data_IF_640195125925
#
_entry.id   IF_640195125925
#
_cell.length_a   1.000
_cell.length_b   1.000
_cell.length_c   1.000
_cell.angle_alpha   90.00
_cell.angle_beta   90.00
_cell.angle_gamma   90.00
#
_symmetry.space_group_name_H-M   'P 1'
#
loop_
_entity.id
_entity.type
_entity.pdbx_description
1 polymer ?
#
# COMPACT_ATOMS: atom_id res chain seq x y z
N UNK A 1 26.16 2.80 30.38
CA UNK A 1 24.56 1.49 30.76
C UNK A 1 24.27 0.91 29.68
N UNK A 2 25.18 -0.36 29.71
CA UNK A 2 25.32 -1.58 28.77
C UNK A 2 23.46 -1.68 27.54
N UNK A 3 23.72 -1.86 26.72
CA UNK A 3 22.19 -2.34 26.17
C UNK A 3 21.73 -3.89 26.45
N UNK A 4 22.69 -4.49 26.52
CA UNK A 4 22.55 -5.45 27.68
C UNK A 4 22.02 -5.89 28.79
N UNK A 5 21.92 -4.61 29.84
CA UNK A 5 21.58 -4.33 31.18
C UNK A 5 20.21 -4.63 30.78
N UNK A 6 19.53 -3.13 29.54
CA UNK A 6 18.42 -2.99 30.09
C UNK A 6 17.98 -4.40 29.08
N UNK A 7 17.77 -4.58 28.46
CA UNK A 7 17.32 -6.10 27.64
C UNK A 7 17.22 -7.36 28.21
N UNK A 8 17.73 -7.29 29.45
CA UNK A 8 17.54 -8.25 30.39
C UNK A 8 16.61 -7.96 31.34
N UNK A 9 16.64 -6.75 32.23
CA UNK A 9 15.62 -6.32 32.76
C UNK A 9 14.23 -6.33 32.17
N UNK A 10 13.94 -6.56 30.84
CA UNK A 10 12.78 -6.22 29.86
C UNK A 10 12.58 -8.03 30.21
N UNK A 11 13.43 -8.73 29.58
CA UNK A 11 13.06 -9.81 29.39
C UNK A 11 12.46 -11.21 31.01
N UNK A 12 13.23 -10.57 31.67
CA UNK A 12 12.40 -11.00 33.36
C UNK A 12 11.36 -10.63 33.28
N UNK A 13 10.68 -8.91 32.90
CA UNK A 13 9.61 -8.35 32.91
C UNK A 13 8.92 -9.02 32.63
N UNK A 14 9.05 -9.35 31.42
CA UNK A 14 8.07 -10.13 30.18
C UNK A 14 8.16 -11.24 30.75
N UNK A 15 8.99 -12.29 31.42
CA UNK A 15 8.49 -13.51 32.04
C UNK A 15 7.45 -12.91 32.75
N UNK A 16 7.84 -12.07 33.93
CA UNK A 16 6.88 -12.07 35.10
C UNK A 16 5.55 -11.62 34.56
N UNK A 17 5.18 -11.22 33.45
CA UNK A 17 4.29 -11.09 32.77
C UNK A 17 3.40 -12.34 31.94
N UNK A 18 4.00 -13.01 31.79
CA UNK A 18 3.94 -14.32 30.87
C UNK A 18 3.04 -15.26 32.06
N UNK A 19 3.91 -15.35 32.57
CA UNK A 19 3.84 -15.71 34.11
C UNK A 19 2.51 -15.43 34.97
N UNK A 20 2.33 -14.27 35.05
CA UNK A 20 0.84 -13.58 35.67
C UNK A 20 -0.18 -14.00 34.88
N UNK A 21 -0.14 -14.12 33.47
CA UNK A 21 -1.41 -15.00 32.57
C UNK A 21 -2.80 -13.64 32.56
N UNK A 22 -2.23 -12.55 32.96
CA UNK A 22 -3.11 -11.22 33.16
C UNK A 22 -3.11 -10.80 32.02
N UNK A 23 -4.37 -9.73 32.33
CA UNK A 23 -4.53 -8.58 30.91
C UNK A 23 -2.95 -7.38 30.78
N UNK A 24 -2.25 -7.26 30.07
CA UNK A 24 -1.22 -6.24 30.15
C UNK A 24 -1.59 -5.02 30.42
N UNK A 25 -3.02 -4.52 30.38
CA UNK A 25 -3.00 -3.21 31.02
C UNK A 25 -3.32 -3.22 32.59
N UNK A 26 -3.86 -4.32 33.19
CA UNK A 26 -3.62 -4.90 34.28
C UNK A 26 -2.12 -4.54 35.04
N UNK A 27 -1.74 -5.50 34.48
CA UNK A 27 -0.26 -5.82 34.98
C UNK A 27 1.05 -4.51 34.86
N UNK A 28 0.42 -3.81 33.51
CA UNK A 28 1.41 -2.57 33.19
C UNK A 28 0.74 -1.43 34.49
N UNK A 29 -0.51 -1.24 35.22
CA UNK A 29 -0.78 -0.87 36.16
C UNK A 29 -0.23 -1.14 37.33
N UNK A 30 -0.21 -2.21 37.35
CA UNK A 30 0.28 -3.21 38.69
C UNK A 30 1.86 -2.68 38.93
N UNK A 31 2.93 -3.01 37.85
CA UNK A 31 4.25 -2.92 38.13
C UNK A 31 4.64 -1.67 37.24
N UNK A 32 3.92 -0.68 36.88
CA UNK A 32 4.20 0.85 36.54
C UNK A 32 4.64 0.25 35.28
N UNK A 33 4.78 -0.39 34.74
CA UNK A 33 5.34 -0.61 33.24
C UNK A 33 4.54 0.12 32.14
N UNK A 34 5.43 0.95 31.11
CA UNK A 34 4.97 1.35 30.49
C UNK A 34 4.30 0.65 29.34
N UNK A 35 2.82 0.76 29.10
CA UNK A 35 2.29 -0.06 28.00
C UNK A 35 2.95 -0.39 26.61
N UNK A 36 3.05 0.76 25.84
CA UNK A 36 4.12 0.82 24.74
C UNK A 36 5.13 0.34 24.91
N UNK A 37 5.96 0.48 25.88
CA UNK A 37 6.83 -0.18 25.87
C UNK A 37 7.26 -1.81 25.92
N UNK A 38 6.30 -2.44 26.43
CA UNK A 38 6.22 -3.51 26.50
C UNK A 38 6.02 -4.23 25.93
N UNK A 39 4.97 -3.54 24.55
CA UNK A 39 4.45 -4.65 23.40
C UNK A 39 5.83 -4.31 22.79
N UNK A 40 6.46 -3.39 22.60
CA UNK A 40 7.64 -3.00 21.65
C UNK A 40 8.95 -4.17 22.53
N UNK A 41 9.33 -4.14 23.94
CA UNK A 41 10.12 -5.39 24.04
C UNK A 41 9.63 -6.62 23.42
N UNK A 42 8.24 -6.90 23.50
CA UNK A 42 7.18 -8.31 23.74
C UNK A 42 7.74 -8.44 21.96
N UNK A 43 7.75 -7.52 20.73
CA UNK A 43 8.36 -7.25 19.67
C UNK A 43 9.74 -7.83 19.36
N UNK A 44 10.37 -6.98 20.15
CA UNK A 44 11.76 -7.41 20.16
C UNK A 44 12.31 -8.49 20.37
N UNK A 45 12.07 -9.23 21.93
CA UNK A 45 12.30 -10.24 22.23
C UNK A 45 11.65 -11.54 21.47
N UNK A 46 10.66 -11.73 21.20
CA UNK A 46 9.51 -12.65 20.45
C UNK A 46 10.00 -12.60 18.94
N UNK A 47 10.71 -12.05 18.52
CA UNK A 47 11.34 -11.99 17.16
C UNK A 47 12.69 -10.94 16.69
N UNK A 48 13.96 -12.04 16.95
CA UNK A 48 15.21 -11.73 16.79
C UNK A 48 14.62 -11.31 15.54
N UNK A 49 14.60 -10.35 14.46
CA UNK A 49 14.50 -10.10 13.27
C UNK A 49 14.76 -8.71 13.45
N UNK A 50 16.51 -8.48 13.14
CA UNK A 50 16.06 -6.36 13.18
C UNK A 50 15.59 -6.31 12.08
N UNK A 51 14.38 -5.48 12.78
CA UNK A 51 13.64 -4.09 12.17
C UNK A 51 14.91 -3.54 11.30
N UNK A 52 15.41 -3.50 10.24
CA UNK A 52 15.08 -2.98 8.81
C UNK A 52 13.83 -2.73 8.47
N UNK A 53 13.94 -1.72 8.43
CA UNK A 53 12.49 -1.11 7.95
C UNK A 53 11.71 -1.87 7.08
N UNK A 54 11.33 -2.90 7.64
CA UNK A 54 10.78 -4.15 6.60
C UNK A 54 9.12 -4.30 6.71
N UNK A 55 8.92 -3.28 6.00
CA UNK A 55 7.03 -3.87 5.38
C UNK A 55 6.26 -5.19 5.70
N UNK A 56 5.53 -5.34 6.49
CA UNK A 56 4.65 -6.25 6.23
C UNK A 56 5.35 -7.67 5.27
N UNK A 57 5.57 -8.88 5.70
CA UNK A 57 5.42 -9.78 5.13
C UNK A 57 3.93 -10.01 4.07
N UNK A 58 3.80 -9.46 3.08
CA UNK A 58 2.98 -9.59 2.19
C UNK A 58 3.28 -10.83 1.25
N UNK A 59 2.14 -11.81 1.73
CA UNK A 59 2.49 -13.28 1.40
C UNK A 59 1.19 -12.38 0.09
N UNK A 60 2.19 -12.37 -0.87
CA UNK A 60 1.97 -12.68 -2.58
C UNK A 60 1.35 -14.15 -3.24
N UNK A 61 -0.07 -13.95 -3.08
CA UNK A 61 -0.72 -14.96 -3.92
C UNK A 61 -0.65 -14.57 -5.70
N UNK A 62 -0.22 -15.52 -6.30
CA UNK A 62 -0.32 -15.42 -7.60
C UNK A 62 -1.68 -15.10 -8.20
N UNK A 63 -1.61 -13.72 -8.40
CA UNK A 63 -2.99 -13.74 -9.16
C UNK A 63 -3.07 -14.48 -10.63
N UNK A 64 -3.73 -15.31 -10.58
CA UNK A 64 -4.27 -15.82 -12.31
C UNK A 64 -4.74 -14.45 -12.90
N UNK A 65 -4.09 -13.95 -13.66
CA UNK A 65 -4.83 -12.53 -13.86
C UNK A 65 -5.54 -13.83 -15.43
N UNK A 66 -6.79 -13.42 -15.06
CA UNK A 66 -7.85 -14.22 -16.57
C UNK A 66 -7.71 -12.98 -17.70
N UNK A 67 -7.22 -13.06 -18.72
CA UNK A 67 -6.99 -12.15 -19.63
C UNK A 67 -8.39 -11.64 -19.57
N UNK A 68 -8.15 -10.09 -19.38
CA UNK A 68 -9.69 -9.56 -19.69
C UNK A 68 -9.99 -10.16 -21.29
N UNK A 69 -10.96 -9.81 -21.64
CA UNK A 69 -11.22 -9.97 -22.97
C UNK A 69 -10.50 -8.85 -23.88
N UNK A 70 -9.65 -8.71 -24.22
CA UNK A 70 -8.87 -7.87 -24.72
C UNK A 70 -9.85 -6.60 -25.05
N UNK A 71 -9.81 -5.58 -24.57
CA UNK A 71 -11.47 -4.93 -24.78
C UNK A 71 -11.21 -4.32 -26.50
N UNK A 72 -12.43 -4.88 -27.21
CA UNK A 72 -12.25 -5.08 -28.91
C UNK A 72 -12.02 -3.93 -28.60
N UNK A 73 -10.69 -3.32 -29.46
CA UNK A 73 -10.29 -2.61 -30.14
C UNK A 73 -11.19 -2.04 -31.25
N UNK A 74 -12.05 -0.99 -30.82
CA UNK A 74 -12.46 -0.43 -31.61
C UNK A 74 -11.42 0.70 -32.23
N UNK A 75 -11.15 0.08 -33.42
CA UNK A 75 -10.44 1.48 -33.84
C UNK A 75 -10.58 2.71 -34.18
N UNK A 76 -10.13 3.44 -33.22
CA UNK A 76 -10.55 4.47 -32.70
C UNK A 76 -9.50 5.02 -33.15
N UNK A 77 -9.51 6.21 -34.34
CA UNK A 77 -8.26 7.08 -34.54
C UNK A 77 -8.32 8.15 -33.90
N UNK A 78 -7.42 8.70 -32.88
CA UNK A 78 -7.21 9.28 -32.44
C UNK A 78 -6.46 10.91 -33.45
N UNK A 79 -7.18 11.96 -33.15
CA UNK A 79 -5.87 13.23 -33.64
C UNK A 79 -6.20 14.05 -32.56
N UNK A 80 -4.74 14.88 -32.27
CA UNK A 80 -4.78 15.52 -31.24
C UNK A 80 -3.87 17.12 -32.16
N UNK A 81 -4.59 17.88 -31.63
CA UNK A 81 -4.05 19.49 -32.62
C UNK A 81 -3.85 20.37 -31.23
N UNK A 82 -2.55 20.49 -30.85
CA UNK A 82 -2.04 21.70 -29.93
C UNK A 82 -2.96 20.92 -28.17
N UNK A 83 -3.69 21.44 -28.20
CA UNK A 83 -4.45 21.15 -26.71
C UNK A 83 -5.75 19.93 -26.69
N UNK A 84 -6.37 20.22 -28.10
CA UNK A 84 -7.30 19.82 -28.28
C UNK A 84 -7.11 17.58 -28.89
N UNK A 85 -8.31 17.07 -28.61
CA UNK A 85 -8.25 15.71 -28.92
C UNK A 85 -9.09 15.34 -29.49
N UNK A 86 -9.73 14.62 -30.69
CA UNK A 86 -10.11 14.08 -30.88
C UNK A 86 -10.29 12.61 -31.46
N UNK A 87 -11.41 12.35 -30.75
CA UNK A 87 -11.82 10.75 -30.78
C UNK A 87 -12.74 10.11 -31.89
N UNK A 88 -12.41 9.23 -32.79
CA UNK A 88 -12.75 9.22 -34.19
C UNK A 88 -13.35 7.07 -33.83
N UNK A 89 -14.47 7.00 -33.64
CA UNK A 89 -14.71 5.80 -33.95
C UNK A 89 -15.09 4.98 -35.24
N UNK A 90 -15.00 3.67 -35.24
CA UNK A 90 -15.78 3.03 -36.61
C UNK A 90 -16.91 3.21 -36.81
N UNK A 91 -17.40 3.84 -37.97
CA UNK A 91 -18.76 3.67 -38.12
C UNK A 91 -18.92 5.76 -38.41
N UNK A 92 -18.45 6.43 -37.59
CA UNK A 92 -18.45 7.84 -37.72
C UNK A 92 -18.74 8.46 -39.44
N UNK A 93 -19.01 9.46 -39.54
CA UNK A 93 -19.87 10.51 -40.57
C UNK A 93 -18.39 10.97 -41.20
N UNK A 94 -17.57 10.78 -42.10
CA UNK A 94 -16.65 11.92 -42.88
C UNK A 94 -16.92 12.99 -43.53
N UNK A 95 -18.46 13.30 -43.44
CA UNK A 95 -18.53 15.05 -43.76
C UNK A 95 -18.26 15.41 -42.74
N UNK A 96 -19.02 14.81 -41.43
CA UNK A 96 -18.99 15.63 -40.08
C UNK A 96 -17.68 15.94 -39.68
N UNK A 97 -16.43 15.09 -39.78
CA UNK A 97 -15.55 14.89 -39.33
C UNK A 97 -14.70 16.32 -39.70
N UNK A 98 -14.92 15.76 -41.10
CA UNK A 98 -14.15 17.10 -42.34
C UNK A 98 -14.83 18.61 -42.08
N UNK A 99 -16.19 18.52 -41.78
CA UNK A 99 -16.52 20.30 -41.45
C UNK A 99 -16.27 20.64 -40.08
N UNK A 100 -15.79 19.58 -38.84
CA UNK A 100 -15.13 20.18 -37.56
C UNK A 100 -13.80 20.27 -37.92
N UNK A 101 -13.20 19.62 -38.68
CA UNK A 101 -11.47 19.54 -39.15
C UNK A 101 -11.59 21.45 -39.47
N UNK A 102 -12.05 21.57 -40.46
CA UNK A 102 -12.55 23.15 -41.28
C UNK A 102 -12.59 23.90 -40.23
N UNK A 103 -14.05 24.10 -39.37
CA UNK A 103 -14.31 24.94 -38.28
C UNK A 103 -13.03 25.20 -37.65
N UNK A 104 -12.13 24.48 -37.24
CA UNK A 104 -10.38 24.34 -36.65
C UNK A 104 -9.51 25.50 -37.14
N UNK A 105 -9.68 25.16 -38.99
CA UNK A 105 -8.54 25.64 -39.08
C UNK A 105 -9.22 26.95 -39.28
N UNK A 106 -10.18 27.70 -39.30
CA UNK A 106 -10.49 29.09 -39.30
C UNK A 106 -10.07 29.57 -37.85
N UNK A 107 -9.76 29.24 -36.91
CA UNK A 107 -9.75 29.85 -35.59
C UNK A 107 -8.31 29.92 -34.51
N UNK A 108 -7.45 29.15 -36.51
CA UNK A 108 -5.69 29.67 -36.07
C UNK A 108 -5.27 30.65 -36.55
#
# INVERSE_FOLDING_TARGET
MAREDVQKKWEERIAAFRASGEKAVKWCKANQVDRRGLYTWMKRLGGSSTVVTTAKPTTFVKAVVTPEPEPKSSACLRIKIGAAVIEVDAGFNPALLRNVVQALEDVC
#
